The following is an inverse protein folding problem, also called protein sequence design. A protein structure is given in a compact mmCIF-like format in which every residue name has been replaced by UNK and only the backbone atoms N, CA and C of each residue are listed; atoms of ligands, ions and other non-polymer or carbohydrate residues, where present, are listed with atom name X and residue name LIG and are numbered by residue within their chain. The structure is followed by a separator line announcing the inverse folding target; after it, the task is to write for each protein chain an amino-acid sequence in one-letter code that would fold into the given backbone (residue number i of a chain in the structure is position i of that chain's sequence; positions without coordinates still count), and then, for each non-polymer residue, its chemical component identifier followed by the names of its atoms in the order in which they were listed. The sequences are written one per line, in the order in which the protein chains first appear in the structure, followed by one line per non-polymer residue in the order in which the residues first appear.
data_IF_571282357538
#
_entry.id   IF_571282357538
#
_cell.length_a   1.000
_cell.length_b   1.000
_cell.length_c   1.000
_cell.angle_alpha   90.00
_cell.angle_beta   90.00
_cell.angle_gamma   90.00
#
_symmetry.space_group_name_H-M   'P 1'
#
loop_
_entity.id
_entity.type
_entity.pdbx_description
1 polymer ?
#
# COMPACT_ATOMS: atom_id res chain seq x y z
N UNK A 1 -9.42 -8.06 7.49
CA UNK A 1 -8.67 -7.81 8.78
C UNK A 1 -8.34 -6.48 9.00
N UNK A 2 -8.97 -5.83 10.20
CA UNK A 2 -9.24 -4.12 10.21
C UNK A 2 -7.52 -4.38 10.76
N UNK A 3 -6.94 -3.35 10.89
CA UNK A 3 -5.56 -3.09 11.50
C UNK A 3 -5.80 -2.95 12.93
N UNK A 4 -7.09 -2.92 13.88
CA UNK A 4 -7.34 -2.53 15.26
C UNK A 4 -7.61 -3.99 15.36
N UNK A 5 -8.28 -5.13 14.89
CA UNK A 5 -8.59 -6.29 15.28
C UNK A 5 -7.34 -7.17 15.68
N UNK A 6 -7.71 -7.82 16.67
CA UNK A 6 -6.60 -8.51 17.80
C UNK A 6 -6.89 -9.35 16.75
N UNK A 7 -7.02 -10.38 15.72
CA UNK A 7 -6.41 -10.87 14.80
C UNK A 7 -5.30 -10.46 14.09
N UNK A 8 -4.91 -9.09 13.85
CA UNK A 8 -3.88 -8.51 12.83
C UNK A 8 -3.00 -8.44 13.62
N UNK A 9 -3.17 -8.32 15.36
CA UNK A 9 -2.18 -8.18 15.97
C UNK A 9 -1.29 -9.58 16.66
N UNK A 10 -1.94 -10.60 16.46
CA UNK A 10 -1.72 -12.10 16.52
C UNK A 10 -0.90 -12.12 15.44
N UNK A 11 -1.54 -12.40 14.21
CA UNK A 11 -0.93 -12.39 12.90
C UNK A 11 0.28 -11.39 12.58
N UNK A 12 0.46 -10.34 13.00
CA UNK A 12 2.00 -9.87 13.39
C UNK A 12 2.91 -10.02 14.08
N UNK A 13 2.33 -10.82 15.39
CA UNK A 13 2.98 -11.29 16.01
C UNK A 13 3.80 -12.56 15.51
N UNK A 14 3.03 -13.68 15.04
CA UNK A 14 3.06 -14.79 14.31
C UNK A 14 4.64 -14.49 13.09
N UNK A 15 4.42 -13.64 12.54
CA UNK A 15 5.18 -13.06 11.81
C UNK A 15 6.68 -12.97 11.63
N UNK A 16 6.43 -11.94 12.92
CA UNK A 16 7.86 -11.73 13.55
C UNK A 16 8.69 -12.63 14.31
N UNK A 17 7.56 -13.88 14.94
CA UNK A 17 7.86 -15.07 15.39
C UNK A 17 9.20 -15.72 14.15
N UNK A 18 7.99 -15.92 13.01
CA UNK A 18 8.57 -17.04 12.17
C UNK A 18 9.65 -16.23 11.11
N UNK A 19 9.96 -15.16 11.39
CA UNK A 19 10.67 -14.09 11.07
C UNK A 19 11.89 -14.92 11.44
N UNK A 20 12.21 -13.93 12.90
CA UNK A 20 13.53 -14.64 13.25
C UNK A 20 13.32 -16.14 13.61
N UNK A 21 12.68 -16.98 13.36
CA UNK A 21 13.01 -18.53 13.56
C UNK A 21 13.42 -19.06 12.85
N UNK A 22 13.42 -18.53 11.19
CA UNK A 22 14.10 -18.63 9.55
C UNK A 22 15.72 -17.94 9.90
N UNK A 23 15.91 -17.40 10.57
CA UNK A 23 17.01 -16.71 10.41
C UNK A 23 18.48 -17.38 9.94
N UNK A 24 18.63 -18.32 9.98
CA UNK A 24 19.75 -19.08 9.92
C UNK A 24 19.41 -19.78 8.24
N UNK A 25 18.43 -19.85 7.78
CA UNK A 25 17.93 -20.48 6.20
C UNK A 25 18.29 -19.01 4.99
N UNK A 26 18.95 -19.06 4.23
CA UNK A 26 19.39 -18.28 3.36
C UNK A 26 17.92 -17.88 2.53
N UNK A 27 18.11 -16.31 2.66
CA UNK A 27 16.77 -15.46 2.13
C UNK A 27 15.58 -15.76 2.68
N UNK A 28 15.07 -17.23 3.90
CA UNK A 28 14.19 -17.46 4.97
C UNK A 28 13.44 -16.50 5.39
N UNK A 29 14.14 -14.92 6.15
CA UNK A 29 13.30 -13.87 6.49
C UNK A 29 12.47 -13.23 5.27
N UNK A 30 13.46 -13.09 3.92
CA UNK A 30 12.31 -12.34 2.90
C UNK A 30 11.13 -13.41 2.63
N UNK A 31 11.56 -14.90 2.71
CA UNK A 31 10.06 -15.73 1.92
C UNK A 31 9.72 -15.58 3.00
N UNK A 32 9.16 -15.52 4.23
CA UNK A 32 8.33 -15.75 5.37
C UNK A 32 7.42 -14.23 4.96
N UNK A 33 8.37 -12.86 5.01
CA UNK A 33 7.55 -11.14 4.62
C UNK A 33 6.88 -11.48 2.99
N UNK A 34 7.26 -12.25 2.30
CA UNK A 34 6.88 -12.51 0.72
C UNK A 34 5.31 -13.55 1.50
N UNK A 35 5.45 -14.65 2.24
CA UNK A 35 4.31 -15.19 2.31
C UNK A 35 3.23 -14.68 3.09
N UNK A 36 3.80 -13.59 4.30
CA UNK A 36 3.12 -12.67 5.00
C UNK A 36 2.21 -11.58 4.29
N UNK A 37 2.82 -11.39 2.82
CA UNK A 37 1.88 -10.10 2.28
C UNK A 37 1.17 -10.94 1.48
N UNK A 38 1.37 -12.02 0.91
CA UNK A 38 0.38 -12.96 0.13
C UNK A 38 -1.10 -13.07 1.12
N UNK A 39 -0.62 -13.60 2.40
CA UNK A 39 -1.83 -14.35 2.77
C UNK A 39 -2.54 -12.97 3.43
N UNK A 40 -1.65 -12.04 3.82
CA UNK A 40 -2.40 -11.29 4.19
C UNK A 40 -3.52 -10.32 3.43
N UNK A 41 -2.93 -10.11 2.21
CA UNK A 41 -3.78 -9.88 1.23
C UNK A 41 -4.98 -10.58 0.46
N UNK A 42 -4.99 -11.79 0.67
CA UNK A 42 -5.43 -13.20 0.27
C UNK A 42 -6.95 -13.10 1.43
N UNK A 43 -6.32 -12.94 2.72
CA UNK A 43 -7.46 -12.76 4.05
C UNK A 43 -8.26 -11.67 4.03
N UNK A 44 -7.59 -10.47 3.25
CA UNK A 44 -8.08 -9.26 3.74
C UNK A 44 -9.62 -8.51 2.16
N UNK A 45 -8.64 -9.01 1.44
CA UNK A 45 -9.11 -8.72 -0.04
C UNK A 45 -9.64 -9.90 -1.10
N UNK A 46 -9.77 -11.15 -0.97
CA UNK A 46 -9.58 -12.03 -1.99
C UNK A 46 -8.61 -12.43 -3.06
N UNK A 47 -8.70 -13.33 -3.61
CA UNK A 47 -7.83 -13.11 -4.99
C UNK A 47 -8.29 -12.89 -5.95
N UNK A 48 -9.07 -12.12 -6.23
CA UNK A 48 -9.45 -11.03 -7.64
C UNK A 48 -8.62 -9.89 -7.17
N UNK A 49 -8.70 -9.44 -6.22
CA UNK A 49 -7.89 -7.98 -5.45
C UNK A 49 -5.97 -8.56 -5.72
N UNK A 50 -5.81 -9.61 -5.37
CA UNK A 50 -4.33 -10.19 -5.32
C UNK A 50 -4.08 -9.66 -6.88
N UNK A 51 -4.71 -10.78 -7.43
CA UNK A 51 -4.33 -10.91 -9.27
C UNK A 51 -4.21 -8.90 -9.48
N UNK A 52 -4.73 -8.48 -9.26
CA UNK A 52 -5.45 -7.07 -9.90
C UNK A 52 -4.22 -6.52 -9.03
N UNK A 53 -3.41 -6.21 -7.92
CA UNK A 53 -2.00 -5.84 -7.57
C UNK A 53 -1.27 -6.24 -8.33
N UNK A 54 -0.88 -7.56 -8.16
CA UNK A 54 -0.09 -8.37 -8.93
C UNK A 54 0.43 -7.64 -10.40
N UNK A 55 -0.78 -7.62 -10.84
CA UNK A 55 -1.19 -6.90 -12.22
C UNK A 55 -0.65 -4.99 -12.50
N UNK A 56 -0.82 -4.33 -11.66
CA UNK A 56 -0.54 -3.16 -11.09
C UNK A 56 1.23 -3.04 -11.03
N UNK A 57 1.81 -4.14 -10.26
CA UNK A 57 2.96 -4.26 -9.15
C UNK A 57 3.71 -4.47 -10.60
N UNK A 58 3.41 -5.50 -11.62
CA UNK A 58 4.07 -5.95 -12.98
C UNK A 58 4.16 -4.81 -13.97
N UNK A 59 3.26 -4.13 -14.27
CA UNK A 59 3.23 -2.84 -14.76
C UNK A 59 4.12 -1.75 -14.88
N UNK A 60 4.08 -2.06 -13.76
CA UNK A 60 4.67 0.01 -12.72
C UNK A 60 6.71 -0.79 -12.83
N UNK A 61 6.52 -2.56 -12.48
CA UNK A 61 7.79 -2.85 -12.31
C UNK A 61 8.61 -2.88 -13.77
N UNK A 62 7.73 -3.42 -14.75
CA UNK A 62 8.47 -3.11 -16.64
C UNK A 62 8.31 -1.53 -16.55
N UNK A 63 7.75 -0.57 -16.70
CA UNK A 63 7.95 0.51 -16.47
C UNK A 63 9.38 1.21 -15.54
N UNK A 64 9.53 1.24 -14.60
CA UNK A 64 10.88 1.28 -13.95
C UNK A 64 12.17 0.79 -15.06
N UNK A 65 11.98 -0.62 -15.23
CA UNK A 65 12.90 -1.38 -15.71
C UNK A 65 13.21 -0.29 -17.26
N UNK A 66 12.42 -0.11 -18.29
CA UNK A 66 12.14 0.64 -19.18
C UNK A 66 12.79 1.45 -19.38
N UNK A 67 12.41 3.12 -18.26
CA UNK A 67 13.06 4.04 -17.61
C UNK A 67 13.91 4.67 -17.76
N UNK A 68 14.52 3.16 -16.76
CA UNK A 68 16.38 2.94 -16.54
C UNK A 68 17.34 3.05 -18.12
N UNK A 69 16.29 1.64 -18.60
CA UNK A 69 17.28 1.46 -20.05
C UNK A 69 17.41 2.38 -20.85
N UNK A 70 16.46 3.25 -21.10
CA UNK A 70 16.26 5.01 -21.84
C UNK A 70 16.87 5.67 -21.44
N UNK A 71 17.24 6.12 -20.31
CA UNK A 71 18.08 6.77 -19.80
C UNK A 71 19.37 6.39 -20.02
N UNK A 72 20.06 5.46 -19.29
CA UNK A 72 21.07 4.73 -20.13
C UNK A 72 21.62 5.05 -21.67
N UNK A 73 20.72 4.83 -22.22
CA UNK A 73 20.73 5.08 -24.05
C UNK A 73 20.92 6.61 -23.92
N UNK A 74 20.35 7.05 -23.28
CA UNK A 74 20.37 8.67 -23.66
C UNK A 74 19.05 9.30 -24.05
N UNK A 75 18.46 8.37 -24.05
CA UNK A 75 16.96 8.88 -24.88
C UNK A 75 16.16 9.51 -23.94
N UNK A 76 16.19 10.58 -23.87
CA UNK A 76 15.26 11.19 -22.55
C UNK A 76 13.92 11.63 -22.84
N UNK A 77 13.68 11.25 -23.87
CA UNK A 77 12.15 11.92 -24.75
C UNK A 77 11.67 10.23 -24.28
N UNK A 78 12.08 9.44 -24.87
CA UNK A 78 11.43 7.79 -24.59
C UNK A 78 10.99 7.74 -23.29
N UNK A 79 12.47 7.92 -22.06
CA UNK A 79 11.96 7.54 -20.57
C UNK A 79 11.14 8.98 -20.11
N UNK A 80 10.88 10.37 -20.62
CA UNK A 80 9.94 10.80 -20.21
C UNK A 80 8.50 10.58 -20.84
N UNK A 81 8.16 9.79 -21.86
CA UNK A 81 6.80 9.70 -22.55
C UNK A 81 6.61 8.25 -21.24
N UNK A 82 7.65 7.13 -21.14
CA UNK A 82 7.17 5.89 -20.61
C UNK A 82 6.69 6.36 -18.98
N UNK A 83 7.26 7.34 -18.51
CA UNK A 83 7.28 7.97 -16.69
C UNK A 83 5.88 8.50 -16.80
N UNK A 84 5.59 9.33 -17.59
CA UNK A 84 4.00 10.10 -17.74
C UNK A 84 3.11 8.90 -18.06
N UNK A 85 3.20 7.92 -19.07
CA UNK A 85 2.22 6.53 -18.87
C UNK A 85 2.20 6.12 -17.97
N UNK A 86 3.21 5.86 -17.27
CA UNK A 86 3.04 4.95 -15.79
C UNK A 86 2.26 5.62 -14.78
N UNK A 87 2.70 7.26 -14.33
CA UNK A 87 1.82 7.47 -13.68
C UNK A 87 0.29 8.10 -13.95
N UNK A 88 -0.21 8.22 -15.34
CA UNK A 88 -1.47 7.99 -16.33
C UNK A 88 -2.01 7.02 -15.70
N UNK A 89 -0.83 5.98 -15.98
CA UNK A 89 -1.92 4.23 -16.11
C UNK A 89 -2.36 4.59 -14.59
N UNK A 90 -1.24 4.91 -13.60
CA UNK A 90 -1.48 4.43 -12.15
C UNK A 90 -2.25 5.05 -11.27
N UNK A 91 -2.53 6.64 -12.00
CA UNK A 91 -3.64 7.46 -11.23
C UNK A 91 -4.92 6.55 -11.50
N UNK A 92 -5.69 6.59 -13.64
CA UNK A 92 -6.43 6.45 -13.94
C UNK A 92 -7.44 4.70 -13.43
N UNK A 93 -5.81 4.01 -12.85
CA UNK A 93 -6.51 2.88 -12.03
C UNK A 93 -7.07 3.34 -10.89
N UNK A 94 -6.02 4.25 -10.10
CA UNK A 94 -6.90 4.81 -8.98
C UNK A 94 -8.15 5.78 -8.91
N UNK A 95 -8.39 6.50 -9.62
CA UNK A 95 -9.39 7.76 -10.17
C UNK A 95 -10.67 6.52 -10.48
N UNK A 96 -10.68 4.79 -11.15
CA UNK A 96 -11.65 3.87 -11.27
C UNK A 96 -11.83 3.38 -10.55
N UNK A 97 -11.47 2.93 -9.65
CA UNK A 97 -11.43 2.24 -8.57
C UNK A 97 -12.28 3.38 -6.92
N UNK A 98 -11.72 4.22 -7.05
CA UNK A 98 -12.05 5.63 -6.21
C UNK A 98 -13.61 6.17 -6.21
N UNK A 99 -13.43 6.48 -8.06
CA UNK A 99 -14.49 7.73 -7.82
C UNK A 99 -15.87 6.73 -9.23
N UNK A 100 -15.66 6.08 -9.99
CA UNK A 100 -16.32 5.10 -11.08
C UNK A 100 -16.74 3.94 -10.37
N UNK A 101 -16.51 3.14 -9.38
CA UNK A 101 -16.79 2.14 -8.59
C UNK A 101 -18.64 2.53 -8.41
N UNK A 102 -19.01 3.40 -7.85
CA UNK A 102 -20.22 3.56 -7.49
C UNK A 102 -21.08 3.88 -8.47
N UNK A 103 -20.47 4.79 -9.35
CA UNK A 103 -21.09 4.86 -10.30
C UNK A 103 -21.30 3.60 -11.38
N UNK A 104 -20.17 2.80 -11.89
CA UNK A 104 -20.46 1.44 -11.85
C UNK A 104 -21.31 0.40 -11.76
N UNK A 105 -21.40 0.49 -10.20
CA UNK A 105 -22.78 0.05 -9.54
C UNK A 105 -24.45 0.47 -10.19
N UNK A 106 -24.54 1.58 -10.39
CA UNK A 106 -25.55 2.11 -10.56
C UNK A 106 -25.62 1.53 -11.94
N UNK A 107 -24.52 2.12 -13.11
CA UNK A 107 -24.81 1.31 -14.16
C UNK A 107 -25.26 -0.51 -14.48
N UNK A 108 -24.98 -1.21 -13.42
CA UNK A 108 -24.71 -2.24 -13.36
C UNK A 108 -26.08 -3.27 -12.99
N UNK A 109 -26.95 -2.19 -11.96
CA UNK A 109 -28.27 -2.04 -11.95
C UNK A 109 -29.45 -2.20 -13.15
N UNK A 110 -28.70 -0.87 -13.89
CA UNK A 110 -29.65 -0.32 -15.48
C UNK A 110 -29.12 -2.01 -15.90
N UNK A 111 -27.88 -2.46 -16.48
CA UNK A 111 -27.70 -3.56 -16.99
C UNK A 111 -27.95 -4.76 -16.44
N UNK A 112 -28.30 -4.86 -15.43
CA UNK A 112 -28.98 -6.17 -14.76
C UNK A 112 -30.76 -6.65 -15.33
N UNK A 113 -31.06 -5.12 -15.54
CA UNK A 113 -32.26 -5.10 -15.78
C UNK A 113 -32.53 -6.03 -17.49
N UNK A 114 -31.41 -5.93 -18.35
CA UNK A 114 -31.37 -5.95 -19.61
C UNK A 114 -31.14 -7.54 -19.61
N UNK A 115 -30.48 -8.01 -18.58
CA UNK A 115 -30.00 -9.49 -18.64
C UNK A 115 -28.17 -9.32 -18.33
N UNK A 116 -27.60 -8.68 -18.56
CA UNK A 116 -26.21 -8.67 -18.41
C UNK A 116 -25.82 -8.64 -16.55
N UNK A 117 -25.26 -9.53 -16.29
CA UNK A 117 -24.47 -9.79 -15.55
C UNK A 117 -23.15 -9.22 -15.42
N UNK A 118 -22.78 -8.39 -14.89
CA UNK A 118 -21.41 -7.51 -14.93
C UNK A 118 -21.06 -7.40 -13.16
N UNK A 119 -19.91 -8.60 -13.17
CA UNK A 119 -19.42 -7.96 -11.33
C UNK A 119 -18.71 -7.23 -11.34
N UNK A 120 -18.99 -6.44 -10.74
CA UNK A 120 -18.18 -4.91 -9.60
C UNK A 120 -16.94 -5.95 -9.35
N UNK A 121 -15.84 -5.28 -9.87
CA UNK A 121 -14.49 -5.47 -9.57
C UNK A 121 -14.60 -4.78 -8.09
N UNK A 122 -14.09 -5.74 -6.77
CA UNK A 122 -13.46 -5.22 -5.59
C UNK A 122 -12.28 -4.67 -5.71
N UNK A 123 -12.28 -3.25 -4.88
CA UNK A 123 -11.04 -2.24 -4.89
C UNK A 123 -10.11 -2.98 -3.96
N UNK A 124 -8.84 -3.20 -4.48
CA UNK A 124 -8.20 -3.39 -3.71
C UNK A 124 -7.57 -2.74 -2.51
N UNK A 125 -7.22 -3.64 -1.19
CA UNK A 125 -6.99 -3.18 0.07
C UNK A 125 -5.73 -2.22 -0.25
N UNK A 126 -5.05 -0.97 -0.06
CA UNK A 126 -4.16 -0.25 -0.13
C UNK A 126 -4.40 0.59 -1.01
N UNK A 127 -4.87 0.66 -2.23
CA UNK A 127 -4.87 0.93 -3.51
C UNK A 127 -4.07 2.51 -3.90
N UNK A 128 -4.31 3.54 -3.03
CA UNK A 128 -4.09 4.52 -2.81
C UNK A 128 -2.65 4.80 -2.35
N UNK A 129 -2.66 3.98 -1.36
CA UNK A 129 -1.13 3.99 -0.80
C UNK A 129 0.26 3.09 -1.84
N UNK A 130 -0.64 1.87 -1.84
CA UNK A 130 0.61 1.35 -3.33
C UNK A 130 0.98 2.05 -4.37
N UNK A 131 -0.13 2.48 -4.85
CA UNK A 131 -0.28 3.77 -6.35
C UNK A 131 0.43 5.04 -6.13
N UNK A 132 1.00 5.33 -5.07
CA UNK A 132 1.99 6.65 -4.73
C UNK A 132 3.49 6.19 -4.39
N UNK A 133 3.15 4.95 -4.11
CA UNK A 133 4.81 4.20 -4.16
C UNK A 133 5.07 3.85 -5.06
N UNK A 134 4.33 3.12 -5.92
CA UNK A 134 4.89 2.70 -7.18
C UNK A 134 5.15 4.45 -8.22
N UNK A 135 4.46 5.27 -7.98
CA UNK A 135 4.78 6.76 -8.68
C UNK A 135 6.13 6.97 -7.85
N UNK A 136 6.08 7.13 -6.48
CA UNK A 136 7.36 7.48 -5.98
C UNK A 136 8.59 7.02 -6.65
N UNK A 137 8.55 5.47 -6.82
CA UNK A 137 9.34 4.91 -6.90
C UNK A 137 10.27 4.95 -8.81
N UNK A 138 8.85 5.53 -9.78
CA UNK A 138 9.17 5.82 -10.89
C UNK A 138 9.77 7.24 -10.89
N UNK A 139 9.13 7.96 -10.17
CA UNK A 139 10.02 9.13 -9.87
C UNK A 139 11.55 9.17 -9.79
N UNK A 140 11.76 8.52 -8.47
CA UNK A 140 13.26 8.02 -8.24
C UNK A 140 13.96 7.68 -9.07
N UNK A 141 13.55 6.69 -9.34
CA UNK A 141 14.10 6.41 -11.04
C UNK A 141 14.77 7.61 -12.10
N UNK A 142 13.56 7.73 -12.24
CA UNK A 142 14.00 9.09 -13.78
C UNK A 142 15.00 10.07 -13.32
N UNK A 143 14.74 10.57 -12.22
CA UNK A 143 15.70 11.58 -11.46
C UNK A 143 17.02 10.78 -10.92
N UNK A 144 16.83 9.12 -11.75
CA UNK A 144 18.51 8.91 -11.24
C UNK A 144 18.89 8.77 -9.62
N UNK A 145 17.83 8.81 -8.49
CA UNK A 145 18.01 8.71 -7.27
C UNK A 145 18.57 7.56 -6.76
N UNK A 146 18.40 6.15 -7.48
CA UNK A 146 18.35 4.86 -7.67
C UNK A 146 18.24 4.25 -8.55
N UNK A 147 19.07 2.97 -8.74
CA UNK A 147 18.61 2.23 -9.98
C UNK A 147 17.35 1.05 -9.95
N UNK A 148 16.48 0.99 -11.06
CA UNK A 148 15.76 -0.13 -10.92
C UNK A 148 16.29 -1.22 -10.56
N UNK A 149 14.87 -2.21 -10.00
CA UNK A 149 14.93 -3.37 -9.27
C UNK A 149 14.97 -4.62 -10.22
N UNK A 150 15.72 -5.36 -10.28
CA UNK A 150 15.73 -6.65 -11.08
C UNK A 150 15.01 -7.67 -10.90
N UNK A 151 15.06 -7.53 -9.62
CA UNK A 151 14.32 -9.23 -9.05
C UNK A 151 12.58 -8.58 -8.48
N UNK A 152 11.81 -9.01 -9.65
CA UNK A 152 10.35 -8.82 -9.48
C UNK A 152 9.53 -9.00 -8.22
N UNK A 153 9.89 -10.10 -7.52
CA UNK A 153 9.86 -10.59 -6.30
C UNK A 153 10.10 -9.44 -5.05
N UNK A 154 11.14 -8.95 -5.24
CA UNK A 154 11.88 -7.80 -3.91
C UNK A 154 11.62 -6.12 -4.16
N UNK A 155 10.75 -6.27 -5.51
CA UNK A 155 10.00 -5.00 -5.78
C UNK A 155 8.50 -5.50 -5.44
N UNK A 156 7.65 -6.53 -5.24
CA UNK A 156 6.50 -6.96 -4.47
C UNK A 156 6.54 -6.93 -3.90
N UNK A 157 7.65 -7.37 -2.90
CA UNK A 157 7.80 -7.48 -1.01
C UNK A 157 7.70 -5.67 -0.93
N UNK A 158 8.41 -5.20 -1.41
CA UNK A 158 8.46 -3.65 -1.56
C UNK A 158 7.24 -2.74 -1.12
N UNK A 159 6.38 -3.14 -2.54
CA UNK A 159 5.25 -2.12 -2.94
C UNK A 159 3.81 -3.01 -2.02
N UNK A 160 4.25 -4.15 -1.74
CA UNK A 160 2.60 -4.96 -0.83
C UNK A 160 3.00 -5.44 0.65
N UNK A 161 3.99 -4.57 1.27
CA UNK A 161 4.57 -4.85 2.42
C UNK A 161 3.62 -4.50 3.39
N UNK A 162 2.72 -5.84 4.14
CA UNK A 162 1.48 -5.59 5.04
C UNK A 162 1.67 -4.82 5.64
N UNK A 163 2.62 -3.73 6.82
CA UNK A 163 2.41 -3.18 7.64
C UNK A 163 2.27 -1.74 6.51
N UNK A 164 2.29 -1.30 6.15
CA UNK A 164 2.69 0.03 5.14
C UNK A 164 1.37 -0.31 4.12
N UNK A 165 1.15 -1.01 3.93
CA UNK A 165 -0.21 -0.90 2.18
C UNK A 165 -1.77 -0.49 2.55
N UNK A 166 -1.82 -0.53 3.88
CA UNK A 166 -3.55 -0.17 4.21
C UNK A 166 -3.01 1.01 4.83
N UNK A 167 -2.47 1.59 5.52
CA UNK A 167 -2.41 2.66 5.92
C UNK A 167 -1.03 3.85 6.63
N UNK A 168 0.35 3.06 5.64
CA UNK A 168 1.31 3.81 5.80
C UNK A 168 1.53 4.55 5.21
N UNK A 169 2.74 5.43 5.90
CA UNK A 169 3.68 6.52 5.23
C UNK A 169 4.41 6.00 3.91
N UNK A 170 4.17 6.79 2.84
CA UNK A 170 4.66 6.40 1.91
C UNK A 170 6.65 5.88 1.62
N UNK A 171 7.15 4.51 1.73
CA UNK A 171 7.86 4.09 1.70
C UNK A 171 8.90 4.80 0.32
N UNK A 172 9.97 4.79 0.95
CA UNK A 172 11.00 5.61 -0.19
C UNK A 172 12.10 3.55 -0.27
N UNK A 173 11.78 3.92 -1.59
CA UNK A 173 13.10 2.39 -1.77
C UNK A 173 13.84 2.27 -1.99
N UNK A 174 14.25 3.63 -1.49
CA UNK A 174 16.30 3.63 -0.99
C UNK A 174 16.58 3.30 0.60
N UNK A 175 15.56 3.64 1.14
CA UNK A 175 15.25 3.17 2.54
C UNK A 175 14.89 2.03 2.95
N UNK A 176 14.14 1.45 2.47
CA UNK A 176 13.30 -0.02 2.32
C UNK A 176 13.77 -1.18 2.01
N UNK A 177 13.95 -0.97 0.76
CA UNK A 177 14.19 -2.48 0.27
C UNK A 177 15.59 -2.62 0.28
N UNK A 178 16.80 -2.12 0.32
CA UNK A 178 17.83 -3.04 0.76
C UNK A 178 17.88 -3.88 2.66
N UNK A 179 17.06 -3.32 3.56
CA UNK A 179 16.76 -3.70 4.47
C UNK A 179 16.35 -5.49 4.13
N UNK A 180 15.28 -5.60 3.34
CA UNK A 180 14.74 -6.78 2.44
C UNK A 180 15.86 -8.08 2.41
N UNK A 181 16.80 -7.33 1.90
CA UNK A 181 18.08 -8.08 1.58
C UNK A 181 18.88 -8.42 2.68
N UNK A 182 19.09 -8.10 4.20
CA UNK A 182 19.76 -8.36 5.15
C UNK A 182 18.98 -9.22 5.55
N UNK A 183 20.26 -10.19 6.68
CA UNK A 183 19.96 -10.86 7.73
C UNK A 183 19.51 -10.41 9.00
N UNK A 184 18.35 -10.18 9.60
CA UNK A 184 17.79 -9.45 10.98
C UNK A 184 18.47 -10.59 12.07
N UNK A 185 19.38 -10.51 12.85
CA UNK A 185 19.05 -10.59 14.36
C UNK A 185 18.09 -10.63 15.12
N UNK A 186 17.59 -11.06 16.19
CA UNK A 186 16.81 -10.27 17.10
C UNK A 186 17.92 -10.03 18.18
N UNK A 187 17.62 -8.21 18.24
CA UNK A 187 18.20 -7.44 19.19
C UNK A 187 17.32 -6.78 20.16
N UNK A 188 17.05 -7.17 21.51
CA UNK A 188 16.33 -7.09 22.42
C UNK A 188 16.19 -5.48 22.43
N UNK A 189 16.91 -4.50 22.63
CA UNK A 189 16.73 -2.97 22.43
C UNK A 189 15.74 -2.73 21.30
N UNK A 190 16.37 -3.34 20.35
CA UNK A 190 15.49 -2.72 18.65
C UNK A 190 14.22 -3.33 18.83
N UNK A 191 13.80 -4.21 19.27
CA UNK A 191 12.33 -4.93 19.93
C UNK A 191 11.42 -4.12 20.68
N UNK A 192 12.62 -3.91 21.70
CA UNK A 192 11.77 -3.35 22.93
C UNK A 192 11.16 -1.70 22.71
N UNK A 193 12.16 -1.14 21.69
CA UNK A 193 11.92 0.02 20.87
C UNK A 193 10.55 0.31 19.87
N UNK A 194 10.99 -0.75 19.14
CA UNK A 194 9.94 -1.25 18.16
C UNK A 194 8.34 -1.39 18.93
N UNK A 195 8.10 -2.02 20.02
CA UNK A 195 7.49 -2.44 20.65
C UNK A 195 6.83 -0.90 20.87
N UNK A 196 7.50 -0.10 22.11
CA UNK A 196 7.01 1.26 22.67
C UNK A 196 6.85 2.12 21.56
N UNK A 197 7.50 1.70 20.24
CA UNK A 197 6.54 3.22 19.40
C UNK A 197 5.50 2.51 19.05
N UNK A 198 5.31 1.55 18.53
CA UNK A 198 3.76 0.88 18.33
C UNK A 198 2.84 0.99 19.23
N UNK A 199 2.93 0.62 20.43
CA UNK A 199 2.06 1.06 21.51
C UNK A 199 1.54 2.78 21.18
N UNK A 200 2.68 3.36 21.23
CA UNK A 200 2.66 4.96 21.26
C UNK A 200 1.30 5.34 20.05
N UNK A 201 1.82 5.20 18.70
CA UNK A 201 1.01 5.00 18.01
C UNK A 201 -0.44 4.42 17.72
N UNK A 202 -0.98 3.14 18.42
CA UNK A 202 -2.11 2.77 19.12
C UNK A 202 -2.76 3.63 20.05
N UNK A 203 -1.66 4.26 21.32
CA UNK A 203 -2.64 4.97 21.71
C UNK A 203 -3.30 6.64 21.36
N UNK A 204 -2.26 7.10 20.54
CA UNK A 204 -2.79 8.14 19.73
C UNK A 204 -3.71 8.15 18.77
N UNK A 205 -3.73 6.81 18.09
CA UNK A 205 -5.24 6.07 17.28
C UNK A 205 -6.18 6.11 18.16
N UNK A 206 -5.72 5.16 19.14
CA UNK A 206 -7.69 4.58 19.62
C UNK A 206 -7.80 5.93 20.92
N UNK A 207 -6.35 6.36 21.46
CA UNK A 207 -7.68 7.26 22.48
C UNK A 207 -7.59 8.82 22.02
N UNK A 208 -6.54 9.40 21.26
CA UNK A 208 -7.30 10.81 21.11
C UNK A 208 -7.53 10.84 19.49
N UNK A 209 -6.91 9.97 18.61
CA UNK A 209 -7.71 10.58 17.13
C UNK A 209 -9.23 9.69 17.18
N UNK A 210 -9.21 8.82 17.19
CA UNK A 210 -10.69 8.14 17.54
C UNK A 210 -11.74 8.76 18.55
N UNK A 211 -11.25 9.60 19.41
CA UNK A 211 -12.30 10.09 20.07
C UNK A 211 -12.53 11.83 19.67
N UNK A 212 -11.30 11.90 19.08
CA UNK A 212 -11.67 13.89 18.44
C UNK A 212 -12.48 13.01 17.48
N UNK A 213 -12.22 11.90 16.75
CA UNK A 213 -13.42 11.93 15.86
C UNK A 213 -14.59 11.74 15.63
N UNK A 214 -15.05 11.16 16.93
CA UNK A 214 -16.22 11.16 17.13
C UNK A 214 -17.37 12.85 17.57
N UNK A 215 -16.40 13.42 18.42
CA UNK A 215 -16.99 14.52 18.74
C UNK A 215 -16.90 15.27 17.23
N UNK A 216 -15.74 15.73 16.41
CA UNK A 216 -15.55 16.11 14.78
C UNK A 216 -17.44 15.68 14.27
N UNK A 217 -17.49 14.34 14.17
CA UNK A 217 -18.45 13.85 13.95
C UNK A 217 -20.04 14.45 14.29
N UNK A 218 -19.74 14.18 15.62
CA UNK A 218 -21.33 14.69 16.06
C UNK A 218 -21.35 16.41 15.52
N UNK A 219 -20.25 16.94 15.94
CA UNK A 219 -19.95 18.98 15.42
C UNK A 219 -20.79 18.88 13.85
N UNK A 220 -20.11 17.64 12.74
CA UNK A 220 -20.75 18.26 11.11
C UNK A 220 -22.14 17.46 11.15
N UNK A 221 -22.81 16.97 12.03
CA UNK A 221 -23.97 16.14 11.79
C UNK A 221 -24.91 17.70 12.76
N UNK A 222 -24.55 18.38 13.46
CA UNK A 222 -25.03 19.15 13.91
C UNK A 222 -25.71 20.14 12.96
N UNK A 223 -26.97 20.34 12.40
CA UNK A 223 -27.33 21.64 11.46
C UNK A 223 -27.20 22.90 12.36
N UNK A 224 -27.07 23.10 13.20
CA UNK A 224 -27.05 24.35 14.21
C UNK A 224 -26.05 24.93 14.65
N UNK A 225 -24.91 24.16 13.96
CA UNK A 225 -23.45 24.43 14.50
C UNK A 225 -23.16 25.36 13.93
N UNK A 226 -22.26 26.46 14.82
CA UNK A 226 -22.10 27.55 14.28
C UNK A 226 -20.92 27.45 13.08
N UNK A 227 -20.50 28.34 11.88
CA UNK A 227 -19.06 28.55 11.19
C UNK A 227 -17.81 28.17 11.69
N UNK A 228 -17.80 29.07 12.70
CA UNK A 228 -16.67 28.64 13.72
C UNK A 228 -16.29 27.49 14.66
N UNK A 229 -17.26 26.96 14.76
CA UNK A 229 -16.82 25.13 15.47
C UNK A 229 -16.94 24.70 13.90
N UNK A 230 -17.09 24.22 12.84
CA UNK A 230 -17.27 23.98 11.81
C UNK A 230 -15.67 23.83 11.33
N UNK A 231 -14.96 24.86 11.06
CA UNK A 231 -14.17 25.48 10.51
C UNK A 231 -12.75 24.61 11.70
N UNK A 232 -13.41 24.23 12.99
CA UNK A 232 -12.21 23.97 14.23
C UNK A 232 -12.34 22.61 14.27
N UNK A 233 -13.58 21.97 13.59
CA UNK A 233 -14.24 20.75 13.20
C UNK A 233 -12.82 19.78 12.30
N UNK A 234 -12.66 20.75 10.69
CA UNK A 234 -12.24 20.54 9.56
C UNK A 234 -10.59 20.70 9.45
N UNK A 235 -10.20 21.12 10.78
CA UNK A 235 -8.46 21.48 10.95
C UNK A 235 -8.03 20.23 12.17
#
# INVERSE_FOLDING_TARGET
MELKSLSYVAFALAVVALYYGVRKVKNGQRCVLLAANLFFILATSGLKSLLIITLCVAISYGAGLLIEKNILLEQKSKARRIFWLDIVLSLAILCYFKFFKDTFLLLQDLLRSKGICVNALVSPIGLSYFTLTMIAYANDIYHKKHKAERNFLDYFLFITYFPSIVQGPVNLYKRTAPQFKLTHQPEGKRIIMGMQRSLWGYFKKVVIADRIGILVMAILKDEAAGGFLLFWAMV
#
